data_IF_293600152562
#
_entry.id   IF_293600152562
#
_cell.length_a   1.000
_cell.length_b   1.000
_cell.length_c   1.000
_cell.angle_alpha   90.00
_cell.angle_beta   90.00
_cell.angle_gamma   90.00
#
_symmetry.space_group_name_H-M   'P 1'
#
loop_
_entity.id
_entity.type
_entity.pdbx_description
1 polymer ?
#
# COMPACT_ATOMS: atom_id res chain seq x y z
N UNK A 1 -45.44 2.51 7.69
CA UNK A 1 -45.07 2.67 6.03
C UNK A 1 -43.49 2.21 6.31
N UNK A 2 -43.18 1.19 5.96
CA UNK A 2 -41.86 0.48 5.49
C UNK A 2 -41.32 0.25 3.88
N UNK A 3 -40.48 1.71 4.08
CA UNK A 3 -39.59 2.42 3.02
C UNK A 3 -38.74 1.27 2.23
N UNK A 4 -39.43 0.77 1.16
CA UNK A 4 -38.28 -0.70 0.92
C UNK A 4 -37.90 0.32 -0.82
N UNK A 5 -36.42 0.29 -0.91
CA UNK A 5 -35.91 1.22 -2.00
C UNK A 5 -36.25 -0.35 -3.13
N UNK A 6 -36.64 0.39 -4.16
CA UNK A 6 -37.13 -0.65 -5.32
C UNK A 6 -35.47 -0.52 -6.42
N UNK A 7 -35.38 -2.19 -6.26
CA UNK A 7 -34.10 -2.72 -6.90
C UNK A 7 -33.27 -3.11 -6.12
N UNK A 8 -32.90 -2.89 -4.83
CA UNK A 8 -32.06 -3.34 -3.78
C UNK A 8 -32.09 -5.26 -3.90
N UNK A 9 -30.89 -5.24 -4.42
CA UNK A 9 -30.69 -7.21 -4.31
C UNK A 9 -29.90 -7.07 -2.92
N UNK A 10 -30.25 -7.89 -1.75
CA UNK A 10 -28.99 -7.60 -0.75
C UNK A 10 -28.17 -8.33 -1.02
N UNK A 11 -26.76 -7.65 -1.35
CA UNK A 11 -25.48 -8.84 -1.49
C UNK A 11 -25.39 -9.73 -0.17
N UNK A 12 -25.86 -11.00 -1.00
CA UNK A 12 -25.26 -12.25 -0.08
C UNK A 12 -24.28 -13.00 -0.51
N UNK A 13 -23.37 -13.40 0.50
CA UNK A 13 -22.41 -14.11 -0.10
C UNK A 13 -22.56 -15.84 -0.98
N UNK A 14 -24.06 -15.69 -0.72
CA UNK A 14 -24.31 -17.04 -1.84
C UNK A 14 -24.74 -16.52 -2.91
N UNK A 15 -24.60 -15.01 -3.43
CA UNK A 15 -25.40 -14.63 -4.60
C UNK A 15 -24.08 -14.12 -5.37
N UNK A 16 -22.84 -14.38 -4.93
CA UNK A 16 -21.49 -13.26 -5.89
C UNK A 16 -20.34 -14.24 -5.93
N UNK A 17 -20.58 -15.50 -5.19
CA UNK A 17 -19.38 -16.31 -5.36
C UNK A 17 -20.08 -17.31 -6.06
N UNK A 18 -19.25 -18.00 -7.56
CA UNK A 18 -19.49 -19.54 -7.82
C UNK A 18 -18.16 -20.73 -7.52
N UNK A 19 -19.00 -21.46 -6.24
CA UNK A 19 -17.71 -22.68 -6.37
C UNK A 19 -16.24 -22.16 -6.14
N UNK A 20 -16.67 -21.80 -4.41
CA UNK A 20 -14.83 -21.66 -3.68
C UNK A 20 -14.58 -23.15 -3.88
N UNK A 21 -13.15 -23.36 -4.58
CA UNK A 21 -12.10 -24.10 -4.48
C UNK A 21 -11.78 -24.46 -2.94
N UNK A 22 -11.32 -25.39 -2.72
CA UNK A 22 -10.49 -25.30 -1.38
C UNK A 22 -9.17 -24.85 -1.71
N UNK A 23 -9.03 -23.93 -1.39
CA UNK A 23 -7.97 -23.05 -1.16
C UNK A 23 -6.42 -23.64 -1.02
N UNK A 24 -5.50 -23.76 -1.25
CA UNK A 24 -3.98 -24.22 -0.65
C UNK A 24 -3.38 -23.24 -0.20
N UNK A 25 -2.77 -23.27 0.74
CA UNK A 25 -2.07 -22.06 1.29
C UNK A 25 -0.97 -22.03 0.61
N UNK A 26 -0.29 -20.84 0.28
CA UNK A 26 1.32 -20.45 0.05
C UNK A 26 2.42 -21.62 0.04
N UNK A 27 3.09 -22.05 -1.02
CA UNK A 27 4.42 -22.71 -0.16
C UNK A 27 5.21 -22.07 0.02
N UNK A 28 5.77 -21.01 -0.11
CA UNK A 28 6.60 -20.22 0.20
C UNK A 28 7.38 -20.11 2.02
N UNK A 29 8.29 -19.73 2.20
CA UNK A 29 8.98 -20.14 3.30
C UNK A 29 8.40 -19.09 4.40
N UNK A 30 8.51 -17.98 4.42
CA UNK A 30 8.00 -17.21 5.36
C UNK A 30 6.56 -17.08 5.05
N UNK A 31 5.73 -17.19 4.50
CA UNK A 31 3.81 -17.47 4.56
C UNK A 31 3.28 -17.76 5.71
N UNK A 32 4.35 -19.11 6.38
CA UNK A 32 3.41 -18.83 8.04
C UNK A 32 4.08 -17.72 8.86
N UNK A 33 4.65 -16.81 8.74
CA UNK A 33 5.16 -15.52 9.09
C UNK A 33 4.49 -14.52 8.96
N UNK A 34 3.49 -14.50 7.65
CA UNK A 34 2.83 -13.56 7.30
C UNK A 34 0.98 -13.28 8.16
N UNK A 35 1.19 -13.44 8.94
CA UNK A 35 0.01 -13.33 10.18
C UNK A 35 -1.34 -12.22 9.67
N UNK A 36 -0.39 -11.02 8.94
CA UNK A 36 -1.49 -10.48 8.57
C UNK A 36 -2.35 -10.94 7.45
N UNK A 37 -1.99 -11.68 6.66
CA UNK A 37 -2.47 -12.73 5.10
C UNK A 37 -3.25 -14.02 6.28
N UNK A 38 -3.38 -14.44 6.87
CA UNK A 38 -3.45 -15.81 7.81
C UNK A 38 -3.39 -15.46 9.23
N UNK A 39 -3.97 -15.16 10.27
CA UNK A 39 -3.62 -15.36 11.63
C UNK A 39 -4.30 -16.60 12.46
N UNK A 40 -3.40 -17.86 12.64
CA UNK A 40 -3.84 -18.75 13.71
C UNK A 40 -3.36 -18.22 14.56
N UNK A 41 -3.22 -17.38 15.19
CA UNK A 41 -2.62 -16.88 16.10
C UNK A 41 -1.15 -16.92 17.17
N UNK A 42 -0.55 -16.88 15.87
CA UNK A 42 1.20 -17.01 16.01
C UNK A 42 1.46 -15.54 16.83
N UNK A 43 2.16 -15.54 17.35
CA UNK A 43 3.41 -14.39 17.94
C UNK A 43 2.27 -13.93 19.03
N UNK A 44 1.75 -14.19 19.70
CA UNK A 44 0.36 -13.58 20.73
C UNK A 44 -0.80 -12.84 19.89
N UNK A 45 -0.75 -13.57 18.63
CA UNK A 45 -2.02 -12.62 17.69
C UNK A 45 -3.25 -13.56 17.86
N UNK A 46 -4.26 -12.65 17.45
CA UNK A 46 -5.62 -13.27 17.58
C UNK A 46 -6.28 -13.83 16.30
N UNK A 47 -6.20 -15.34 16.40
CA UNK A 47 -6.53 -16.12 15.61
C UNK A 47 -7.71 -15.80 14.66
N UNK A 48 -7.50 -15.62 13.25
CA UNK A 48 -8.63 -15.16 12.17
C UNK A 48 -9.12 -13.56 12.42
N UNK A 49 -8.02 -12.46 12.92
CA UNK A 49 -7.58 -11.26 12.95
C UNK A 49 -6.53 -11.58 12.35
N UNK A 50 -7.30 -11.11 10.84
CA UNK A 50 -6.55 -11.30 9.59
C UNK A 50 -7.02 -10.37 8.36
N UNK A 51 -6.40 -10.07 7.27
CA UNK A 51 -7.04 -9.40 6.19
C UNK A 51 -8.15 -9.76 5.37
N UNK A 52 -8.29 -11.28 5.88
CA UNK A 52 -9.17 -12.34 5.36
C UNK A 52 -9.25 -12.52 3.46
N UNK A 53 -7.39 -12.36 3.04
CA UNK A 53 -7.10 -12.16 1.73
C UNK A 53 -7.34 -13.73 1.23
N UNK A 54 -7.66 -14.73 2.16
CA UNK A 54 -8.00 -16.22 1.50
C UNK A 54 -8.85 -16.60 1.24
N UNK A 55 -10.11 -15.57 1.33
CA UNK A 55 -11.57 -15.24 0.65
C UNK A 55 -11.33 -15.16 -0.47
N UNK A 56 -10.93 -13.68 -1.03
CA UNK A 56 -10.83 -13.13 -2.35
C UNK A 56 -10.01 -14.08 -2.97
N UNK A 57 -9.01 -14.58 -2.60
CA UNK A 57 -8.31 -16.10 -3.56
C UNK A 57 -8.88 -17.04 -4.26
N UNK A 58 -9.38 -17.73 -2.80
CA UNK A 58 -10.38 -18.57 -3.10
C UNK A 58 -11.76 -18.53 -4.09
N UNK A 59 -11.79 -16.85 -4.35
CA UNK A 59 -12.93 -16.36 -5.25
C UNK A 59 -12.04 -16.66 -6.77
N UNK A 60 -10.67 -16.63 -6.81
CA UNK A 60 -9.81 -16.19 -7.99
C UNK A 60 -9.54 -14.82 -8.26
N UNK A 61 -9.57 -14.04 -7.33
CA UNK A 61 -9.12 -12.34 -7.24
C UNK A 61 -7.85 -12.31 -6.74
N UNK A 62 -6.83 -12.13 -7.59
CA UNK A 62 -5.39 -12.28 -7.30
C UNK A 62 -4.32 -10.48 -7.44
N UNK A 63 -5.58 -9.60 -8.24
CA UNK A 63 -4.53 -8.55 -8.46
C UNK A 63 -4.41 -8.73 -10.01
N UNK A 64 -3.88 -10.07 -10.56
CA UNK A 64 -4.26 -9.82 -12.32
C UNK A 64 -4.36 -9.05 -13.01
N UNK A 65 -4.10 -7.85 -13.85
CA UNK A 65 -4.20 -7.28 -14.59
C UNK A 65 -4.53 -5.61 -14.25
N UNK A 66 -3.74 -5.48 -12.62
CA UNK A 66 -3.69 -4.50 -12.07
C UNK A 66 -2.50 -4.05 -11.78
N UNK A 67 -2.28 -2.98 -11.96
CA UNK A 67 -0.60 -2.09 -11.87
C UNK A 67 -0.36 -1.37 -10.40
N UNK A 68 -0.17 -1.79 -9.65
CA UNK A 68 0.31 -0.19 -8.44
C UNK A 68 1.77 -0.03 -8.18
N UNK A 69 1.77 1.18 -8.33
CA UNK A 69 3.25 2.01 -7.81
C UNK A 69 3.08 2.46 -6.64
N UNK A 70 4.34 2.12 -6.36
CA UNK A 70 5.06 2.20 -4.88
C UNK A 70 6.10 3.72 -5.20
N UNK A 71 5.35 4.85 -4.89
CA UNK A 71 6.04 5.86 -4.41
C UNK A 71 6.94 6.57 -3.99
N UNK A 72 8.19 5.82 -3.53
CA UNK A 72 9.10 5.59 -2.79
C UNK A 72 10.71 5.95 -2.69
N UNK A 73 11.41 5.23 -1.95
CA UNK A 73 13.05 5.25 -2.18
C UNK A 73 13.80 4.14 -3.42
N UNK A 74 12.33 3.76 -3.63
CA UNK A 74 13.03 2.70 -4.97
C UNK A 74 12.85 1.18 -4.67
N UNK A 75 12.36 0.67 -6.22
CA UNK A 75 11.71 -0.92 -5.87
C UNK A 75 13.28 -1.70 -6.60
N UNK A 76 14.04 -2.33 -5.69
CA UNK A 76 14.68 -4.04 -6.37
C UNK A 76 13.63 -4.56 -7.14
N UNK A 77 13.54 -4.34 -7.94
CA UNK A 77 13.10 -5.06 -9.41
C UNK A 77 13.53 -5.89 -10.03
N UNK A 78 14.92 -6.44 -9.90
CA UNK A 78 15.56 -7.65 -9.68
C UNK A 78 14.92 -8.52 -8.68
N UNK A 79 14.61 -8.32 -7.55
CA UNK A 79 14.33 -9.05 -6.64
C UNK A 79 13.90 -10.39 -7.33
N UNK A 80 14.23 -11.47 -6.53
CA UNK A 80 13.99 -12.78 -7.19
C UNK A 80 12.18 -12.93 -6.69
N UNK A 81 11.75 -12.62 -6.06
CA UNK A 81 10.42 -12.36 -5.58
C UNK A 81 9.50 -11.33 -5.92
N UNK A 82 10.16 -10.62 -6.81
CA UNK A 82 9.40 -9.06 -7.46
C UNK A 82 9.75 -9.26 -9.36
N UNK A 83 10.82 -9.73 -9.63
CA UNK A 83 11.25 -9.42 -11.01
C UNK A 83 10.06 -9.86 -12.00
N UNK A 84 9.51 -10.91 -11.62
CA UNK A 84 8.23 -11.03 -12.78
C UNK A 84 6.62 -10.34 -12.44
N UNK A 85 6.81 -9.83 -11.64
CA UNK A 85 5.20 -8.43 -11.04
C UNK A 85 5.74 -7.27 -11.89
N UNK A 86 7.27 -7.32 -11.73
CA UNK A 86 7.57 -5.56 -12.20
C UNK A 86 7.01 -5.39 -13.99
N UNK A 87 6.68 -3.94 -13.44
CA UNK A 87 6.18 -3.04 -14.83
C UNK A 87 7.07 -2.12 -15.24
N UNK A 88 7.82 -2.21 -15.88
CA UNK A 88 9.25 -0.97 -16.32
C UNK A 88 8.55 -0.36 -17.26
N UNK A 89 7.56 -0.35 -17.71
CA UNK A 89 6.82 0.69 -18.55
C UNK A 89 5.96 1.96 -17.80
N UNK A 90 5.66 1.43 -16.96
CA UNK A 90 4.80 2.01 -15.62
C UNK A 90 5.67 2.76 -14.62
N UNK A 91 7.13 2.43 -14.60
CA UNK A 91 8.35 2.82 -13.63
C UNK A 91 9.06 3.95 -14.11
N UNK A 92 9.68 4.61 -12.86
CA UNK A 92 10.49 6.07 -13.06
C UNK A 92 11.18 6.11 -12.26
N UNK A 93 12.84 7.11 -12.28
CA UNK A 93 13.16 7.32 -11.53
C UNK A 93 13.17 8.66 -11.48
N UNK A 94 12.60 9.37 -10.75
CA UNK A 94 12.27 11.09 -10.47
C UNK A 94 13.91 11.50 -9.53
N UNK A 95 14.41 10.41 -9.06
CA UNK A 95 15.71 11.34 -8.11
C UNK A 95 17.07 11.13 -9.00
N UNK A 96 16.80 10.61 -9.90
CA UNK A 96 18.53 10.30 -11.16
C UNK A 96 17.93 10.67 -12.98
N UNK A 97 16.55 10.99 -12.53
CA UNK A 97 15.90 10.89 -14.34
C UNK A 97 15.76 10.33 -14.90
N UNK A 98 15.91 8.76 -14.83
CA UNK A 98 16.24 7.85 -15.69
C UNK A 98 14.89 6.29 -15.56
N UNK A 99 15.11 5.54 -16.60
CA UNK A 99 13.60 4.57 -16.30
C UNK A 99 13.83 3.44 -15.51
N UNK A 100 14.84 3.56 -14.57
CA UNK A 100 15.39 2.62 -13.70
C UNK A 100 15.30 2.67 -12.32
N UNK A 101 14.18 2.42 -11.22
CA UNK A 101 14.02 2.88 -10.06
C UNK A 101 14.71 1.98 -8.86
N UNK A 102 15.80 1.64 -9.68
CA UNK A 102 16.63 0.65 -8.62
C UNK A 102 16.92 1.59 -7.49
N UNK A 103 16.69 0.95 -6.13
CA UNK A 103 17.38 1.58 -5.29
C UNK A 103 18.91 1.83 -4.85
N UNK A 104 19.45 3.03 -4.57
CA UNK A 104 20.73 3.03 -4.29
C UNK A 104 21.37 2.76 -3.13
N UNK A 105 21.99 1.40 -3.04
CA UNK A 105 22.55 0.62 -2.01
C UNK A 105 23.46 1.44 -0.86
N UNK A 106 23.01 1.22 -0.08
CA UNK A 106 23.62 2.21 1.52
C UNK A 106 23.61 1.12 2.34
N UNK A 107 25.16 1.02 3.39
CA UNK A 107 25.50 0.03 4.14
C UNK A 107 24.37 0.33 5.40
N UNK A 108 23.31 1.15 5.44
CA UNK A 108 22.67 1.18 6.89
C UNK A 108 20.89 0.79 6.16
N UNK A 109 21.47 0.42 4.78
CA UNK A 109 19.86 0.33 4.18
C UNK A 109 18.43 1.49 3.98
N UNK A 110 19.23 2.54 3.88
CA UNK A 110 18.14 3.59 3.69
C UNK A 110 17.34 3.48 3.11
N UNK A 111 17.56 3.27 1.48
CA UNK A 111 17.02 3.38 0.16
C UNK A 111 16.00 2.00 0.59
N UNK A 112 15.71 1.18 1.39
CA UNK A 112 15.30 -0.01 1.08
C UNK A 112 13.56 -0.41 1.59
N UNK A 113 12.88 0.94 1.88
CA UNK A 113 11.64 0.42 1.82
C UNK A 113 11.02 0.36 0.51
N UNK A 114 11.04 0.75 0.04
CA UNK A 114 9.84 0.69 -1.55
C UNK A 114 9.82 -0.92 -2.27
N UNK A 115 10.99 -1.49 -1.52
CA UNK A 115 11.48 -2.47 -2.32
C UNK A 115 10.47 -3.72 -0.88
N UNK A 116 10.21 -3.07 0.06
CA UNK A 116 9.37 -4.08 1.27
C UNK A 116 8.07 -3.45 1.12
N UNK A 117 7.30 -2.34 0.83
CA UNK A 117 6.18 -2.46 0.27
C UNK A 117 5.48 -2.83 -0.89
N UNK A 118 6.52 -2.63 -1.89
CA UNK A 118 6.47 -4.05 -3.27
C UNK A 118 6.05 -5.43 -3.08
N UNK A 119 7.07 -5.83 -1.96
CA UNK A 119 6.38 -6.98 -1.92
C UNK A 119 5.06 -7.58 -1.03
N UNK A 120 4.30 -6.39 0.14
CA UNK A 120 3.73 -6.79 0.76
C UNK A 120 2.65 -6.69 -0.35
N UNK A 121 2.94 -5.53 -1.53
CA UNK A 121 1.27 -6.07 -2.65
C UNK A 121 1.82 -7.06 -3.50
N UNK A 122 2.85 -6.93 -4.23
CA UNK A 122 2.78 -8.35 -4.93
C UNK A 122 4.45 -9.08 -5.13
N UNK A 123 4.88 -9.58 -3.69
CA UNK A 123 5.65 -10.57 -3.67
C UNK A 123 5.10 -12.47 -4.47
N UNK A 124 5.74 -12.27 -5.38
CA UNK A 124 5.28 -13.31 -5.88
C UNK A 124 4.77 -15.21 -5.31
N UNK A 125 3.93 -15.60 -5.73
CA UNK A 125 3.88 -16.95 -4.91
C UNK A 125 3.86 -18.01 -5.36
N UNK A 126 3.99 -19.15 -4.79
CA UNK A 126 4.67 -20.40 -5.10
C UNK A 126 6.16 -20.21 -5.37
N UNK A 127 7.18 -19.74 -5.29
CA UNK A 127 7.93 -19.49 -5.58
C UNK A 127 9.64 -20.39 -5.03
N UNK A 128 9.19 -20.29 -3.42
CA UNK A 128 10.18 -20.78 -2.37
C UNK A 128 11.30 -19.86 -2.09
N UNK A 129 10.56 -18.19 -2.16
CA UNK A 129 11.35 -17.27 -1.89
C UNK A 129 10.76 -16.31 -0.70
N UNK A 130 10.92 -16.02 -0.11
CA UNK A 130 10.33 -15.38 1.15
C UNK A 130 8.88 -15.61 1.24
N UNK A 131 8.03 -14.77 1.25
CA UNK A 131 6.46 -14.87 1.33
C UNK A 131 5.59 -14.47 0.12
N UNK A 132 4.10 -14.17 0.09
CA UNK A 132 3.37 -13.81 -0.76
C UNK A 132 2.95 -12.71 -0.83
N UNK A 133 2.75 -11.99 -1.65
CA UNK A 133 1.82 -9.97 -1.75
C UNK A 133 0.47 -10.54 -1.74
N UNK A 134 0.13 -9.67 -1.19
CA UNK A 134 -1.52 -9.87 -1.30
C UNK A 134 -2.17 -9.74 -2.43
N UNK A 135 -1.70 -9.01 -3.39
CA UNK A 135 -2.26 -9.09 -5.22
C UNK A 135 -0.59 -10.15 -5.99
N UNK A 136 -0.64 -11.09 -5.66
CA UNK A 136 0.70 -11.88 -5.99
C UNK A 136 0.38 -12.04 -7.50
N UNK A 137 -0.29 -11.92 -8.22
CA UNK A 137 -0.28 -11.83 -9.88
C UNK A 137 -0.66 -10.40 -10.55
N UNK A 138 -0.60 -8.97 -9.16
CA UNK A 138 -0.53 -7.79 -9.72
C UNK A 138 0.95 -7.20 -10.19
N UNK A 139 0.74 -6.42 -10.71
CA UNK A 139 2.51 -5.72 -11.49
C UNK A 139 2.51 -4.93 -10.67
N UNK A 140 3.83 -4.44 -10.45
CA UNK A 140 4.66 -3.59 -9.76
C UNK A 140 4.90 -2.46 -10.28
N UNK A 141 4.86 -1.30 -9.89
CA UNK A 141 5.77 -0.01 -10.76
C UNK A 141 6.74 0.48 -9.63
N UNK A 142 8.09 0.57 -9.79
CA UNK A 142 8.90 1.50 -8.70
C UNK A 142 8.54 3.18 -9.09
N UNK A 143 8.46 4.07 -8.48
CA UNK A 143 8.48 5.45 -8.95
C UNK A 143 9.42 5.91 -7.62
N UNK A 144 10.88 5.67 -8.13
CA UNK A 144 11.36 6.10 -7.08
C UNK A 144 11.99 7.86 -6.95
N UNK A 145 11.44 8.65 -6.16
CA UNK A 145 11.62 9.96 -6.18
C UNK A 145 11.70 10.49 -4.58
N UNK A 146 11.87 9.79 -3.43
CA UNK A 146 12.70 9.94 -1.91
C UNK A 146 13.58 10.06 -1.83
N UNK A 147 15.06 9.39 -2.83
CA UNK A 147 15.97 9.40 -2.63
C UNK A 147 16.48 10.69 -3.43
N UNK A 148 17.10 11.50 -2.29
CA UNK A 148 17.21 13.34 -3.14
C UNK A 148 17.34 14.26 -1.86
N UNK A 149 18.08 15.06 -2.14
CA UNK A 149 18.08 16.15 -1.25
C UNK A 149 17.21 17.23 -0.43
N UNK A 150 16.49 17.13 -1.72
CA UNK A 150 14.83 17.80 -1.17
C UNK A 150 13.59 17.64 -2.08
N UNK A 151 12.70 17.39 -1.63
CA UNK A 151 11.54 17.44 -2.46
C UNK A 151 10.89 18.39 -3.07
N UNK A 152 10.26 18.36 -4.15
CA UNK A 152 9.95 19.61 -4.72
C UNK A 152 8.80 19.10 -4.98
N UNK A 153 7.85 20.22 -4.93
CA UNK A 153 6.26 20.44 -6.10
C UNK A 153 6.44 19.78 -7.22
N UNK A 154 7.62 19.78 -8.00
CA UNK A 154 7.19 19.40 -9.10
C UNK A 154 8.02 17.78 -9.01
N UNK A 155 8.29 17.50 -8.62
CA UNK A 155 8.67 15.86 -8.06
C UNK A 155 7.57 15.09 -7.97
N UNK A 156 7.21 15.64 -6.90
CA UNK A 156 5.49 15.12 -6.34
C UNK A 156 4.21 15.01 -7.87
N UNK A 157 4.44 16.41 -7.98
CA UNK A 157 3.55 16.06 -9.11
C UNK A 157 3.85 15.47 -10.46
N UNK A 158 4.72 15.13 -10.86
CA UNK A 158 5.59 14.41 -11.95
C UNK A 158 5.04 12.64 -11.06
N UNK A 159 5.46 12.32 -10.14
CA UNK A 159 4.91 11.13 -9.65
C UNK A 159 3.90 10.83 -9.64
N UNK A 160 2.87 11.51 -9.16
CA UNK A 160 1.76 11.49 -8.69
C UNK A 160 0.77 11.55 -10.27
N UNK A 161 1.27 12.12 -11.06
CA UNK A 161 0.94 11.76 -12.42
C UNK A 161 1.52 11.08 -13.59
N UNK A 162 2.69 10.08 -13.28
CA UNK A 162 3.04 9.22 -13.98
C UNK A 162 2.35 8.45 -14.83
N UNK A 163 2.15 8.03 -15.98
CA UNK A 163 1.73 6.82 -16.62
C UNK A 163 0.13 6.44 -16.08
N UNK A 164 -0.49 7.55 -15.84
CA UNK A 164 -2.03 7.33 -14.76
C UNK A 164 -2.69 6.42 -15.83
N UNK A 165 -2.72 5.87 -16.84
CA UNK A 165 -3.61 4.96 -17.89
C UNK A 165 -3.00 3.54 -17.68
N UNK A 166 -1.96 3.50 -17.15
CA UNK A 166 -0.96 2.09 -17.24
C UNK A 166 -1.14 1.86 -15.69
N UNK A 167 -0.96 2.93 -14.64
CA UNK A 167 -1.38 2.64 -13.05
C UNK A 167 -2.39 2.40 -12.77
N UNK A 168 -2.94 1.55 -12.02
CA UNK A 168 -4.36 2.28 -11.09
C UNK A 168 -4.19 2.66 -9.86
N UNK A 169 -3.34 2.33 -9.02
CA UNK A 169 -3.08 2.33 -7.53
C UNK A 169 -1.65 2.68 -7.29
N UNK A 170 -1.55 4.13 -6.85
CA UNK A 170 -0.43 4.61 -6.21
C UNK A 170 -0.48 4.71 -5.01
N UNK A 171 0.73 4.18 -3.72
CA UNK A 171 0.99 3.85 -2.76
C UNK A 171 1.79 4.72 -2.29
N UNK A 172 1.62 5.05 -0.94
CA UNK A 172 2.94 6.13 -0.50
C UNK A 172 2.78 6.17 1.07
N UNK A 173 3.19 6.35 1.46
CA UNK A 173 4.03 6.44 3.29
C UNK A 173 4.55 7.56 3.39
N UNK A 174 4.47 8.98 2.78
CA UNK A 174 5.50 9.61 2.61
C UNK A 174 4.29 11.03 3.37
N UNK A 175 4.90 12.75 3.59
CA UNK A 175 4.36 13.50 3.62
C UNK A 175 5.08 14.78 4.70
N UNK A 176 4.49 15.69 5.32
CA UNK A 176 5.19 16.50 6.33
C UNK A 176 5.66 15.69 7.23
N UNK A 177 6.68 16.39 8.17
CA UNK A 177 7.29 15.37 9.40
C UNK A 177 6.48 15.55 10.49
N UNK A 178 6.34 14.47 11.17
CA UNK A 178 5.71 13.67 11.94
C UNK A 178 6.13 14.12 13.22
N UNK A 179 6.05 15.63 13.76
CA UNK A 179 6.47 16.14 14.92
C UNK A 179 5.42 16.74 15.66
N UNK A 180 4.25 16.43 15.25
CA UNK A 180 3.17 16.75 15.93
C UNK A 180 3.01 18.59 16.27
N UNK A 181 3.74 18.86 15.03
CA UNK A 181 3.86 21.24 14.95
C UNK A 181 4.04 21.03 13.75
N UNK A 182 3.57 20.32 12.58
CA UNK A 182 4.19 20.80 11.26
C UNK A 182 2.71 20.63 10.55
N UNK A 183 2.38 21.76 9.50
CA UNK A 183 1.19 22.21 8.86
C UNK A 183 1.25 21.61 7.91
N UNK A 184 1.39 20.70 6.88
CA UNK A 184 1.72 21.28 5.43
C UNK A 184 0.95 19.62 4.50
N UNK A 185 1.09 19.93 3.29
CA UNK A 185 -0.23 19.32 1.99
C UNK A 185 0.72 19.48 0.72
N UNK A 186 0.62 18.93 -0.33
CA UNK A 186 0.51 19.27 -1.77
C UNK A 186 0.43 20.81 -1.98
N UNK A 187 1.32 20.69 -2.64
CA UNK A 187 1.26 21.95 -3.62
C UNK A 187 0.60 21.99 -5.07
N UNK A 188 1.04 23.05 -5.44
CA UNK A 188 -0.39 23.88 -6.70
C UNK A 188 0.15 22.89 -8.02
N UNK A 189 1.31 22.57 -7.90
CA UNK A 189 1.59 21.06 -8.86
C UNK A 189 0.87 19.90 -8.66
N UNK A 190 1.00 19.11 -7.45
CA UNK A 190 0.84 18.07 -6.74
C UNK A 190 -0.87 17.87 -7.11
N UNK A 191 -1.13 19.02 -6.46
CA UNK A 191 -2.99 19.25 -6.30
C UNK A 191 -3.44 18.83 -7.82
N UNK A 192 -2.48 19.44 -8.69
CA UNK A 192 -3.57 19.60 -10.24
C UNK A 192 -2.90 18.29 -10.74
N UNK A 193 -2.20 17.26 -10.43
CA UNK A 193 -1.82 16.24 -10.43
C UNK A 193 -2.83 15.15 -10.03
N UNK A 194 -3.02 15.06 -8.67
CA UNK A 194 -3.70 14.21 -8.21
C UNK A 194 -5.36 14.59 -8.82
N UNK A 195 -5.85 15.70 -8.91
CA UNK A 195 -7.09 16.01 -9.35
C UNK A 195 -7.52 15.61 -10.90
N UNK A 196 -6.22 15.43 -11.85
CA UNK A 196 -5.98 15.06 -13.18
C UNK A 196 -5.70 13.57 -12.76
N UNK A 197 -5.74 12.85 -11.82
CA UNK A 197 -5.49 11.28 -12.16
C UNK A 197 -6.62 11.02 -11.52
N UNK A 198 -7.70 11.51 -10.90
CA UNK A 198 -8.72 11.14 -10.11
C UNK A 198 -9.99 11.19 -11.25
N UNK A 199 -9.77 12.35 -11.89
CA UNK A 199 -10.80 12.40 -13.23
C UNK A 199 -10.44 11.82 -14.39
N UNK A 200 -9.18 11.34 -14.74
CA UNK A 200 -8.88 11.34 -16.22
C UNK A 200 -8.14 10.40 -16.36
N UNK A 201 -7.58 9.54 -15.85
CA UNK A 201 -7.05 8.27 -14.95
C UNK A 201 -7.53 6.85 -14.99
N UNK A 202 -6.68 6.24 -15.28
CA UNK A 202 -7.40 4.75 -15.79
C UNK A 202 -8.74 4.77 -17.03
N UNK A 203 -8.31 5.83 -18.21
CA UNK A 203 -9.44 6.00 -18.95
C UNK A 203 -9.98 6.41 -18.86
N UNK A 204 -10.26 7.55 -17.51
CA UNK A 204 -11.59 8.08 -16.98
C UNK A 204 -12.41 7.58 -15.96
N UNK A 205 -11.40 6.45 -15.30
CA UNK A 205 -12.18 5.88 -14.07
C UNK A 205 -12.04 6.77 -12.92
N UNK A 206 -10.43 7.27 -12.51
CA UNK A 206 -9.75 7.91 -11.99
C UNK A 206 -8.76 6.87 -10.95
N UNK A 207 -7.52 7.25 -11.68
CA UNK A 207 -6.45 6.28 -10.35
C UNK A 207 -6.71 6.59 -8.93
N UNK A 208 -6.32 5.36 -7.77
CA UNK A 208 -6.50 5.18 -6.81
C UNK A 208 -5.13 5.42 -6.07
N UNK A 209 -5.36 6.41 -5.45
CA UNK A 209 -4.28 7.12 -4.50
C UNK A 209 -4.30 6.48 -2.99
N UNK A 210 -3.71 5.54 -2.51
CA UNK A 210 -3.56 4.95 -0.98
C UNK A 210 -2.20 5.52 -0.46
N UNK A 211 -2.83 6.17 0.88
CA UNK A 211 -1.76 6.59 1.81
C UNK A 211 -1.60 6.19 3.29
N UNK A 212 -0.75 6.21 4.17
CA UNK A 212 -0.58 5.56 5.37
C UNK A 212 -1.26 7.07 6.25
N UNK A 213 -1.78 7.05 7.14
CA UNK A 213 -2.03 7.91 7.95
C UNK A 213 -1.12 8.61 8.21
N UNK A 214 0.45 8.43 8.99
CA UNK A 214 1.57 8.91 9.75
C UNK A 214 1.60 8.13 11.11
N UNK A 215 2.88 8.42 11.52
CA UNK A 215 3.82 8.10 12.22
C UNK A 215 4.42 8.70 13.42
N UNK A 216 3.03 10.02 13.76
CA UNK A 216 3.78 10.84 15.00
C UNK A 216 2.85 10.56 15.95
N UNK A 217 2.44 9.18 15.93
CA UNK A 217 1.91 8.89 17.40
C UNK A 217 0.48 9.65 18.41
N UNK A 218 0.61 9.80 19.04
CA UNK A 218 -0.22 10.71 19.69
C UNK A 218 -0.07 12.11 20.25
N UNK A 219 0.67 12.44 20.07
CA UNK A 219 1.47 13.94 19.87
C UNK A 219 1.59 14.24 18.38
N UNK A 220 0.83 13.96 17.16
CA UNK A 220 0.32 14.25 15.95
C UNK A 220 -1.17 13.96 15.28
N UNK A 221 -1.87 14.46 14.60
CA UNK A 221 -3.15 14.25 14.57
C UNK A 221 -2.80 14.79 12.60
N UNK A 222 -2.92 13.42 11.84
CA UNK A 222 -3.05 13.43 11.06
C UNK A 222 -4.55 14.23 9.34
N UNK A 223 -5.23 14.83 10.41
CA UNK A 223 -5.45 16.14 9.30
C UNK A 223 -4.27 17.29 9.12
N UNK A 224 -3.64 17.41 9.80
CA UNK A 224 -2.49 17.86 9.51
C UNK A 224 -1.27 17.79 8.42
N UNK A 225 -1.83 16.50 8.04
CA UNK A 225 -0.80 16.19 6.93
C UNK A 225 -2.15 16.13 5.37
N UNK A 226 -1.53 17.44 4.97
CA UNK A 226 -2.83 17.41 3.61
C UNK A 226 -2.98 16.36 2.93
N UNK A 227 -1.93 15.75 2.66
CA UNK A 227 -1.76 14.04 1.64
C UNK A 227 -2.89 12.86 2.32
N UNK A 228 -2.63 12.59 3.90
CA UNK A 228 -3.53 12.02 4.48
C UNK A 228 -5.05 12.45 4.34
N UNK A 229 -5.09 13.61 4.78
CA UNK A 229 -6.37 14.32 5.11
C UNK A 229 -6.85 14.53 3.49
N UNK A 230 -6.49 14.68 2.36
CA UNK A 230 -7.40 14.81 1.02
C UNK A 230 -8.55 13.72 0.60
N UNK A 231 -9.20 14.83 0.06
CA UNK A 231 -10.82 13.75 -0.38
C UNK A 231 -10.34 12.65 -1.19
N UNK A 232 -9.26 12.92 -1.90
CA UNK A 232 -8.66 12.53 -3.70
C UNK A 232 -7.79 11.18 -2.59
N UNK A 233 -7.34 11.60 -1.49
CA UNK A 233 -6.63 10.16 -0.88
C UNK A 233 -7.08 8.70 -0.31
N UNK A 234 -7.28 7.17 -0.17
CA UNK A 234 -7.72 6.90 0.94
C UNK A 234 -6.43 6.92 1.89
N UNK A 235 -6.85 6.82 2.85
CA UNK A 235 -5.55 7.28 4.04
C UNK A 235 -6.11 5.87 5.23
N UNK A 236 -5.49 5.36 5.27
CA UNK A 236 -4.62 4.03 5.68
C UNK A 236 -3.84 4.45 7.31
N UNK A 237 -4.53 3.93 8.52
CA UNK A 237 -4.09 3.79 9.94
C UNK A 237 -3.50 2.26 9.89
N UNK A 238 -3.05 2.24 11.24
CA UNK A 238 -2.45 0.76 11.31
C UNK A 238 -3.29 0.13 13.02
N UNK A 239 -3.16 -1.48 13.17
CA UNK A 239 -3.67 -2.05 13.44
C UNK A 239 -2.15 -3.21 13.76
N UNK A 240 -2.43 -3.26 15.47
CA UNK A 240 -1.08 -4.72 15.46
C UNK A 240 -2.18 -6.15 15.36
N UNK A 241 -0.92 -6.92 15.40
CA UNK A 241 -1.62 -8.81 15.46
C UNK A 241 -3.22 -9.04 16.46
N UNK A 242 -3.34 -8.10 18.07
CA UNK A 242 -4.08 -7.91 18.22
C UNK A 242 -5.26 -7.23 18.40
N UNK A 243 -5.36 -6.60 17.72
CA UNK A 243 -6.16 -5.62 17.39
C UNK A 243 -6.36 -3.94 18.23
N UNK A 244 -5.51 -4.03 18.91
CA UNK A 244 -4.93 -2.62 19.35
C UNK A 244 -4.48 -1.94 18.00
N UNK A 245 -4.26 -0.66 18.12
CA UNK A 245 -3.86 0.81 17.52
C UNK A 245 -2.22 0.38 17.63
N UNK A 246 -1.26 0.70 16.15
CA UNK A 246 -0.17 0.62 16.64
C UNK A 246 0.50 2.02 17.68
N UNK A 247 1.08 1.84 18.09
CA UNK A 247 1.87 3.17 19.22
C UNK A 247 2.19 4.28 18.51
N UNK A 248 2.76 4.21 17.31
CA UNK A 248 3.04 5.37 16.08
C UNK A 248 1.64 5.98 15.29
N UNK A 249 0.56 4.89 15.42
CA UNK A 249 -0.86 5.76 15.06
C UNK A 249 -1.08 6.93 15.04
N UNK A 250 -1.56 7.63 14.06
CA UNK A 250 -2.16 8.62 14.10
C UNK A 250 -3.62 8.78 13.70
N UNK A 251 -4.34 9.51 15.04
CA UNK A 251 -5.46 9.55 14.82
C UNK A 251 -6.21 10.74 14.68
N UNK A 252 -7.08 10.84 13.13
CA UNK A 252 -7.77 11.97 12.79
C UNK A 252 -8.89 11.55 11.95
N UNK A 253 -9.78 12.66 11.63
CA UNK A 253 -11.18 12.19 10.91
C UNK A 253 -11.22 11.36 9.66
N UNK A 254 -10.11 11.99 9.00
CA UNK A 254 -9.63 11.88 7.60
C UNK A 254 -9.55 10.47 7.21
N UNK A 255 -8.96 9.56 8.38
CA UNK A 255 -8.70 8.04 8.09
C UNK A 255 -10.30 7.20 7.58
N UNK A 256 -9.59 6.41 6.77
CA UNK A 256 -11.14 5.97 6.00
C UNK A 256 -11.40 4.36 6.16
N UNK A 257 -10.13 3.87 6.71
CA UNK A 257 -9.67 2.11 7.09
C UNK A 257 -8.57 2.38 8.02
N UNK A 258 -8.45 0.30 8.66
CA UNK A 258 -7.03 0.35 9.43
C UNK A 258 -6.28 -1.24 8.44
N UNK A 259 -4.99 -1.30 8.56
CA UNK A 259 -4.97 -2.41 8.13
C UNK A 259 -3.75 -2.65 8.78
N UNK A 260 -3.03 -3.92 9.12
CA UNK A 260 -2.17 -4.27 9.89
C UNK A 260 -0.95 -3.84 9.73
N UNK A 261 -0.36 -3.81 10.61
CA UNK A 261 1.36 -3.13 10.57
C UNK A 261 2.12 -3.60 12.01
N UNK A 262 3.29 -3.54 11.99
CA UNK A 262 3.61 -3.58 13.13
C UNK A 262 3.09 -2.40 14.54
N UNK A 263 4.12 -2.25 15.79
CA UNK A 263 3.54 -1.58 16.64
C UNK A 263 3.60 -2.35 18.05
N UNK A 264 3.89 -3.48 17.92
CA UNK A 264 4.10 -4.25 19.45
C UNK A 264 5.65 -4.00 19.93
N UNK A 265 5.95 -4.18 21.28
CA UNK A 265 7.31 -3.89 21.68
C UNK A 265 7.98 -5.11 21.10
N UNK A 266 8.14 -6.07 20.97
CA UNK A 266 8.48 -7.12 19.93
C UNK A 266 8.56 -6.78 18.54
N UNK A 267 9.88 -6.82 18.01
CA UNK A 267 10.28 -6.57 16.77
C UNK A 267 9.82 -8.34 15.85
N UNK A 268 9.58 -9.19 16.65
CA UNK A 268 8.66 -10.37 15.73
C UNK A 268 7.52 -10.40 15.21
N UNK A 269 6.79 -9.39 15.89
CA UNK A 269 5.60 -9.35 15.64
C UNK A 269 4.91 -8.25 14.65
N UNK A 270 5.64 -7.52 13.86
CA UNK A 270 5.60 -6.62 12.92
C UNK A 270 5.28 -6.67 11.85
N UNK A 271 4.56 -5.99 10.90
CA UNK A 271 4.90 -6.05 8.81
C UNK A 271 5.74 -4.79 9.51
N UNK A 272 6.46 -5.00 8.06
CA UNK A 272 7.52 -3.95 8.19
C UNK A 272 7.08 -2.94 6.86
N UNK A 273 6.61 -1.57 7.35
CA UNK A 273 5.74 -1.01 6.46
C UNK A 273 5.88 0.84 6.38
N UNK A 274 7.20 0.94 6.93
CA UNK A 274 7.07 2.76 7.34
C UNK A 274 8.14 3.11 7.07
N UNK A 275 8.39 4.22 6.80
CA UNK A 275 9.08 5.47 6.16
C UNK A 275 8.26 6.47 6.94
N UNK A 276 8.40 6.77 7.94
CA UNK A 276 8.44 8.41 8.35
C UNK A 276 9.23 8.55 9.30
#
# INVERSE_FOLDING_TARGET
FLRVKRGYKPLKVENLVKHIGPLKDPTDPYFSFQWYLKNTGQNDGKAKLDLNVEAAWAQGFTGKNITTAIMDDGVDYMHPDLKYNYNARASYDFSSNDPYPYPRFTDDWFNSHGTRCAGEVAAARDNGICGVGVAYDSKIAGIRMLDQPYMTDLIEANSMGHEPNLIDIYSASWGPTDDGKTVDGPRNATMRAIVRGVNEGRNGLGNIYVWASGDGGEDDDCNCDGYAASMWTISINSAINDGQNAHYDESCSSTLASTFSNGAKDPNTGVVSNIK
#
